data_IF_749629237241
#
_entry.id   IF_749629237241
#
_cell.length_a   1.000
_cell.length_b   1.000
_cell.length_c   1.000
_cell.angle_alpha   90.00
_cell.angle_beta   90.00
_cell.angle_gamma   90.00
#
_symmetry.space_group_name_H-M   'P 1'
#
loop_
_entity.id
_entity.type
_entity.pdbx_description
1 polymer ?
#
# COMPACT_ATOMS: atom_id res chain seq x y z
N UNK A 1 -41.52 -37.66 -56.30
CA UNK A 1 -41.24 -38.97 -55.05
C UNK A 1 -39.53 -38.72 -55.39
N UNK A 2 -39.37 -38.06 -54.67
CA UNK A 2 -37.81 -37.80 -53.56
C UNK A 2 -36.44 -38.74 -54.39
N UNK A 3 -35.37 -37.63 -54.58
CA UNK A 3 -34.24 -38.23 -55.37
C UNK A 3 -33.60 -38.47 -53.84
N UNK A 4 -32.49 -38.84 -53.54
CA UNK A 4 -31.31 -39.33 -52.95
C UNK A 4 -29.91 -39.17 -53.74
N UNK A 5 -28.95 -38.42 -53.79
CA UNK A 5 -27.84 -38.22 -54.70
C UNK A 5 -26.89 -39.03 -53.91
N UNK A 6 -26.17 -39.74 -53.43
CA UNK A 6 -25.22 -40.33 -52.88
C UNK A 6 -24.07 -39.10 -52.96
N UNK A 7 -23.55 -38.53 -51.63
CA UNK A 7 -22.65 -37.84 -51.59
C UNK A 7 -21.82 -38.46 -50.31
N UNK A 8 -21.04 -39.27 -50.78
CA UNK A 8 -19.93 -38.89 -50.38
C UNK A 8 -18.81 -38.26 -49.91
N UNK A 9 -19.39 -37.02 -48.99
CA UNK A 9 -18.53 -35.92 -48.96
C UNK A 9 -17.23 -36.72 -47.37
N UNK A 10 -16.12 -36.52 -48.52
CA UNK A 10 -15.09 -36.15 -47.73
C UNK A 10 -14.83 -35.76 -46.66
N UNK A 11 -15.12 -36.09 -45.35
CA UNK A 11 -14.94 -35.31 -44.11
C UNK A 11 -13.62 -34.92 -44.32
N UNK A 12 -13.34 -34.11 -44.57
CA UNK A 12 -12.03 -32.89 -44.06
C UNK A 12 -12.38 -33.41 -42.48
N UNK A 13 -11.50 -33.98 -41.72
CA UNK A 13 -11.34 -33.89 -40.33
C UNK A 13 -10.19 -32.72 -40.10
N UNK A 14 -11.08 -30.98 -39.75
CA UNK A 14 -10.64 -29.56 -39.94
C UNK A 14 -10.37 -29.99 -38.14
N UNK A 15 -9.53 -30.40 -37.92
CA UNK A 15 -8.80 -30.30 -36.36
C UNK A 15 -9.14 -28.80 -35.60
N UNK A 16 -10.03 -28.54 -35.43
CA UNK A 16 -9.93 -26.94 -34.73
C UNK A 16 -9.02 -27.37 -33.69
N UNK A 17 -7.82 -27.52 -33.36
CA UNK A 17 -7.03 -27.23 -32.51
C UNK A 17 -7.13 -25.71 -32.26
N UNK A 18 -7.97 -25.12 -31.46
CA UNK A 18 -7.68 -24.12 -30.43
C UNK A 18 -6.95 -24.05 -29.75
N UNK A 19 -5.82 -23.75 -30.23
CA UNK A 19 -4.47 -23.73 -29.76
C UNK A 19 -4.79 -22.38 -28.35
N UNK A 20 -5.28 -23.04 -27.15
CA UNK A 20 -5.17 -21.95 -26.43
C UNK A 20 -4.31 -20.80 -26.31
N UNK A 21 -4.22 -19.50 -26.73
CA UNK A 21 -2.98 -19.16 -26.42
C UNK A 21 -2.49 -18.85 -24.75
N UNK A 22 -2.65 -19.56 -24.21
CA UNK A 22 -2.21 -19.94 -22.97
C UNK A 22 -0.78 -19.88 -22.94
N UNK A 23 -0.50 -18.17 -22.71
CA UNK A 23 1.16 -17.45 -22.10
C UNK A 23 1.17 -18.25 -20.53
N UNK A 24 1.71 -19.33 -19.63
CA UNK A 24 2.81 -19.61 -18.68
C UNK A 24 2.48 -18.29 -17.75
N UNK A 25 2.85 -16.98 -18.24
CA UNK A 25 3.45 -15.89 -17.65
C UNK A 25 1.98 -14.60 -17.62
N UNK A 26 1.26 -15.23 -18.08
CA UNK A 26 -0.31 -14.15 -18.06
C UNK A 26 -1.26 -15.08 -16.63
N UNK A 27 -0.59 -15.91 -15.64
CA UNK A 27 -1.08 -16.26 -14.82
C UNK A 27 -1.50 -15.29 -13.47
N UNK A 28 -2.25 -14.81 -13.32
CA UNK A 28 -2.86 -14.06 -12.13
C UNK A 28 -1.84 -14.26 -10.94
N UNK A 29 -2.20 -15.46 -10.69
CA UNK A 29 -1.32 -15.55 -9.40
C UNK A 29 0.27 -15.47 -9.06
N UNK A 30 0.88 -15.69 -10.36
CA UNK A 30 2.32 -15.96 -10.67
C UNK A 30 2.38 -14.31 -10.89
N UNK A 31 1.76 -13.31 -11.22
CA UNK A 31 2.30 -12.17 -11.76
C UNK A 31 1.61 -11.51 -10.18
N UNK A 32 0.61 -11.14 -9.16
CA UNK A 32 0.87 -11.39 -8.37
C UNK A 32 2.04 -11.38 -6.77
N UNK A 33 2.66 -12.73 -6.94
CA UNK A 33 3.79 -13.37 -6.37
C UNK A 33 4.67 -12.22 -6.40
N UNK A 34 5.42 -12.28 -8.25
CA UNK A 34 6.22 -11.59 -8.60
C UNK A 34 5.56 -9.89 -7.93
N UNK A 35 4.74 -9.20 -8.21
CA UNK A 35 4.50 -7.94 -8.22
C UNK A 35 4.59 -7.63 -6.26
N UNK A 36 4.52 -8.67 -5.54
CA UNK A 36 4.38 -8.29 -4.33
C UNK A 36 5.77 -7.64 -4.06
N UNK A 37 6.92 -8.37 -4.28
CA UNK A 37 8.37 -8.62 -4.12
C UNK A 37 9.31 -6.68 -5.18
N UNK A 38 7.66 -6.53 -6.31
CA UNK A 38 8.73 -5.17 -6.31
C UNK A 38 8.54 -4.31 -5.58
N UNK A 39 9.75 -3.24 -5.84
CA UNK A 39 9.69 -1.97 -5.43
C UNK A 39 8.43 -1.14 -5.99
N UNK A 40 7.97 0.04 -5.54
CA UNK A 40 6.74 0.54 -5.92
C UNK A 40 7.06 1.40 -6.80
N UNK A 41 8.53 2.23 -7.20
CA UNK A 41 8.81 2.47 -8.41
C UNK A 41 8.88 1.69 -9.88
N UNK A 42 8.69 0.19 -9.65
CA UNK A 42 8.97 -0.62 -10.81
C UNK A 42 7.21 -1.48 -10.76
N UNK A 43 6.75 -1.28 -9.94
CA UNK A 43 5.52 -1.52 -9.66
C UNK A 43 4.48 -0.54 -10.45
N UNK A 44 4.36 0.70 -10.74
CA UNK A 44 4.04 1.52 -11.43
C UNK A 44 4.33 1.14 -13.07
N UNK A 45 5.74 0.40 -13.35
CA UNK A 45 5.86 0.10 -14.46
C UNK A 45 5.02 -0.94 -15.31
N UNK A 46 4.36 -1.71 -14.07
CA UNK A 46 3.98 -3.00 -14.34
C UNK A 46 2.08 -2.54 -14.63
N UNK A 47 1.53 -1.45 -14.26
CA UNK A 47 0.25 -0.81 -15.08
C UNK A 47 0.40 -0.91 -16.60
N UNK A 48 1.59 -1.22 -17.33
CA UNK A 48 1.81 -0.50 -19.15
C UNK A 48 1.67 -1.89 -19.46
N UNK A 49 2.02 -3.26 -18.69
CA UNK A 49 2.27 -4.16 -19.37
C UNK A 49 1.40 -5.06 -20.07
N UNK A 50 -0.15 -5.73 -19.56
CA UNK A 50 -1.25 -6.16 -20.00
C UNK A 50 -2.70 -5.93 -18.84
N UNK A 51 -4.10 -6.13 -19.28
CA UNK A 51 -4.46 -6.00 -18.33
C UNK A 51 -4.91 -6.77 -17.27
N UNK A 52 -3.66 -8.46 -16.91
CA UNK A 52 -3.97 -8.87 -15.96
C UNK A 52 -2.76 -8.06 -14.82
N UNK A 53 -1.61 -7.71 -15.62
CA UNK A 53 -0.81 -6.77 -14.87
C UNK A 53 -1.16 -5.46 -14.24
N UNK A 54 -2.12 -4.88 -14.92
CA UNK A 54 -2.69 -3.78 -14.61
C UNK A 54 -3.54 -4.11 -13.15
N UNK A 55 -3.98 -4.86 -13.76
CA UNK A 55 -4.77 -5.34 -12.16
C UNK A 55 -4.56 -5.75 -10.92
N UNK A 56 -3.33 -6.71 -11.10
CA UNK A 56 -2.63 -6.91 -10.15
C UNK A 56 -1.89 -6.32 -9.57
N UNK A 57 -1.40 -5.11 -10.33
CA UNK A 57 -0.37 -4.16 -9.71
C UNK A 57 -1.70 -3.03 -9.37
N UNK A 58 -2.38 -2.58 -9.51
CA UNK A 58 -3.38 -1.49 -9.18
C UNK A 58 -3.88 -2.17 -7.71
N UNK A 59 -4.39 -3.55 -7.39
CA UNK A 59 -4.24 -4.03 -6.19
C UNK A 59 -3.65 -4.35 -5.29
N UNK A 60 -2.26 -4.25 -5.60
CA UNK A 60 -1.08 -4.19 -4.79
C UNK A 60 -0.39 -2.98 -4.27
N UNK A 61 -1.09 -2.23 -5.21
CA UNK A 61 -0.94 -0.87 -4.54
C UNK A 61 -2.15 -0.32 -3.49
N UNK A 62 -3.06 -0.30 -4.00
CA UNK A 62 -4.31 -0.72 -2.69
C UNK A 62 -3.85 -1.32 -1.19
N UNK A 63 -3.29 -2.15 -1.37
CA UNK A 63 -2.89 -3.06 -0.34
C UNK A 63 -1.91 -2.84 0.55
N UNK A 64 -0.81 -1.92 -0.42
CA UNK A 64 0.52 -1.27 0.09
C UNK A 64 0.15 0.45 1.06
N UNK A 65 -1.08 0.93 0.18
CA UNK A 65 -1.66 2.16 0.65
C UNK A 65 -2.32 2.00 2.07
N UNK A 66 -3.52 0.58 1.90
CA UNK A 66 -3.99 0.47 3.30
C UNK A 66 -3.16 0.05 4.45
N UNK A 67 -2.11 -0.58 4.51
CA UNK A 67 -1.18 -0.93 5.48
C UNK A 67 0.03 0.54 5.68
N UNK A 68 0.08 1.59 4.80
CA UNK A 68 0.49 2.54 4.94
C UNK A 68 -0.06 3.77 5.95
N UNK A 69 -1.57 3.68 5.78
CA UNK A 69 -2.39 4.51 6.71
C UNK A 69 -2.42 3.39 7.48
N UNK A 70 -2.63 2.52 7.96
CA UNK A 70 -2.68 1.67 9.40
C UNK A 70 -1.57 2.13 10.45
N UNK A 71 0.15 2.25 9.78
CA UNK A 71 1.05 2.26 10.37
C UNK A 71 0.99 3.45 10.66
N UNK A 72 0.80 4.67 9.53
CA UNK A 72 0.29 6.38 10.51
C UNK A 72 -0.74 6.80 11.16
N UNK A 73 -1.51 5.69 11.10
CA UNK A 73 -2.73 5.97 12.44
C UNK A 73 -2.53 5.43 13.88
N UNK A 74 -1.63 4.15 13.65
CA UNK A 74 -0.69 3.74 15.13
C UNK A 74 0.01 4.97 15.08
N UNK A 75 0.91 5.35 14.28
CA UNK A 75 1.87 6.27 14.99
C UNK A 75 1.41 7.75 15.75
N UNK A 76 0.44 8.33 15.02
CA UNK A 76 -0.95 9.45 15.35
C UNK A 76 -1.46 8.88 16.57
N UNK A 77 -2.02 8.19 17.08
CA UNK A 77 -2.40 7.74 18.03
C UNK A 77 -1.30 7.89 18.98
N UNK A 78 -0.40 6.86 18.84
CA UNK A 78 0.58 7.11 19.80
C UNK A 78 1.63 8.47 20.05
N UNK A 79 1.43 9.58 19.22
CA UNK A 79 1.95 10.91 18.86
C UNK A 79 1.05 11.68 19.98
N UNK A 80 -0.54 11.46 19.96
CA UNK A 80 -1.31 11.89 20.82
C UNK A 80 -1.21 11.84 22.35
N UNK A 81 -1.45 10.33 22.59
CA UNK A 81 -0.84 9.64 24.12
C UNK A 81 0.20 10.38 24.67
N UNK A 82 1.16 10.47 23.79
CA UNK A 82 2.62 10.95 24.62
C UNK A 82 2.87 12.31 24.46
N UNK A 83 1.52 13.17 23.81
CA UNK A 83 1.41 14.16 24.33
C UNK A 83 0.52 14.60 25.32
N UNK A 84 -0.51 13.93 25.30
CA UNK A 84 -1.21 14.01 26.68
C UNK A 84 -0.74 13.85 27.60
N UNK A 85 0.41 12.57 27.94
CA UNK A 85 1.47 12.22 29.05
C UNK A 85 2.11 13.65 29.57
N UNK A 86 2.79 13.75 28.36
CA UNK A 86 3.54 15.38 28.36
C UNK A 86 3.06 16.44 29.27
N UNK A 87 1.73 16.94 28.35
CA UNK A 87 1.17 17.89 28.93
C UNK A 87 0.63 17.38 30.68
N UNK A 88 -0.09 16.37 30.77
CA UNK A 88 -0.03 15.89 32.49
C UNK A 88 1.33 15.50 33.63
N UNK A 89 2.75 15.67 32.79
CA UNK A 89 3.89 16.30 33.65
C UNK A 89 3.95 17.42 33.56
N UNK A 90 3.77 18.02 32.29
CA UNK A 90 4.36 19.59 32.84
C UNK A 90 2.94 20.30 33.16
N UNK A 91 2.10 20.22 33.13
CA UNK A 91 0.85 21.04 33.98
C UNK A 91 0.64 20.81 35.25
N UNK A 92 1.75 20.02 36.04
CA UNK A 92 1.81 20.33 37.62
C UNK A 92 0.65 19.51 37.99
N UNK A 93 0.58 17.85 38.46
CA UNK A 93 -0.28 17.79 39.68
C UNK A 93 0.64 16.22 39.94
N UNK A 94 1.63 15.90 40.39
CA UNK A 94 2.43 14.80 41.41
C UNK A 94 3.06 15.50 42.26
N UNK A 95 2.62 15.50 43.72
CA UNK A 95 3.41 15.81 44.61
C UNK A 95 4.04 14.29 45.19
N UNK A 96 4.40 13.68 44.40
CA UNK A 96 5.14 12.03 45.17
C UNK A 96 6.21 11.64 44.00
N UNK A 97 6.76 12.38 43.13
CA UNK A 97 7.60 11.75 41.80
C UNK A 97 9.05 12.41 42.31
N UNK A 98 10.25 11.50 43.02
CA UNK A 98 11.82 11.97 43.06
C UNK A 98 11.97 12.17 42.01
N UNK A 99 12.15 12.23 40.52
CA UNK A 99 12.47 12.43 39.20
C UNK A 99 11.57 12.72 38.36
N UNK A 100 10.96 13.86 38.37
CA UNK A 100 10.13 14.80 37.17
C UNK A 100 11.09 14.53 35.52
N UNK A 101 12.50 15.09 35.89
CA UNK A 101 13.09 15.27 34.74
C UNK A 101 13.38 14.54 33.55
N UNK A 102 13.75 13.24 34.58
CA UNK A 102 13.94 11.74 33.69
C UNK A 102 12.82 11.57 32.88
N UNK A 103 11.61 11.20 33.38
CA UNK A 103 10.36 11.40 33.00
C UNK A 103 9.75 11.80 31.74
N UNK A 104 10.02 13.39 31.93
CA UNK A 104 10.34 14.67 30.75
C UNK A 104 10.91 14.80 29.38
N UNK A 105 12.30 14.07 30.09
CA UNK A 105 13.29 13.67 28.58
C UNK A 105 13.00 12.04 28.24
N UNK A 106 12.60 11.44 28.87
CA UNK A 106 12.17 10.26 28.02
C UNK A 106 10.86 10.46 27.21
N UNK A 107 9.65 11.35 27.66
CA UNK A 107 8.77 11.71 26.76
C UNK A 107 9.20 12.35 25.73
N UNK A 108 9.79 13.49 26.00
CA UNK A 108 10.59 14.15 24.94
C UNK A 108 11.28 13.33 23.68
N UNK A 109 12.40 12.21 23.84
CA UNK A 109 12.87 11.61 23.26
C UNK A 109 11.97 10.72 22.49
N UNK A 110 10.81 9.63 23.19
CA UNK A 110 9.67 9.28 22.73
C UNK A 110 8.62 10.64 21.77
N UNK A 111 8.60 11.31 22.10
CA UNK A 111 7.84 12.11 20.75
C UNK A 111 8.33 12.62 19.56
N UNK A 112 9.87 12.92 19.92
CA UNK A 112 11.40 12.97 18.55
C UNK A 112 11.03 11.81 17.67
N UNK A 113 11.26 10.71 18.07
CA UNK A 113 11.12 9.62 17.82
C UNK A 113 9.92 9.29 16.68
N UNK A 114 8.84 9.09 17.76
CA UNK A 114 7.42 9.19 16.57
C UNK A 114 7.07 10.59 15.38
N UNK A 115 7.63 11.62 15.67
CA UNK A 115 7.50 13.02 14.66
C UNK A 115 8.40 12.56 13.74
N UNK A 116 10.09 11.88 13.99
CA UNK A 116 10.66 11.61 12.66
C UNK A 116 10.03 9.88 12.10
N UNK A 117 9.78 8.94 12.78
CA UNK A 117 8.93 8.17 11.99
C UNK A 117 7.54 8.64 11.29
N UNK A 118 6.81 9.58 11.58
CA UNK A 118 6.07 10.15 10.18
C UNK A 118 6.64 10.61 9.04
N UNK A 119 7.53 11.33 9.52
CA UNK A 119 8.31 12.36 8.26
C UNK A 119 8.77 11.64 7.07
N UNK A 120 9.58 10.20 7.69
CA UNK A 120 10.05 9.35 7.12
C UNK A 120 8.76 8.24 6.08
N UNK A 121 7.87 8.16 6.84
CA UNK A 121 6.71 7.06 6.18
C UNK A 121 6.42 8.50 5.31
N UNK A 122 6.03 9.78 5.32
CA UNK A 122 5.47 10.74 4.22
C UNK A 122 6.33 10.79 2.97
N UNK A 123 7.53 11.04 3.18
CA UNK A 123 8.63 11.23 2.20
C UNK A 123 9.14 9.92 1.40
N UNK A 124 8.25 8.49 2.18
CA UNK A 124 8.51 7.39 0.89
C UNK A 124 7.07 7.11 0.40
N UNK A 125 6.11 7.67 0.74
CA UNK A 125 5.03 7.89 0.10
C UNK A 125 4.62 8.55 -0.59
N UNK A 126 5.26 9.69 -0.53
CA UNK A 126 5.45 10.84 -1.65
C UNK A 126 6.18 10.21 -2.70
N UNK A 127 7.29 10.05 -2.27
CA UNK A 127 8.43 10.00 -3.31
C UNK A 127 8.23 8.25 -4.09
N UNK A 128 6.74 7.78 -3.96
CA UNK A 128 6.56 6.33 -4.68
C UNK A 128 4.94 6.85 -5.30
N UNK A 129 4.77 8.23 -5.18
CA UNK A 129 3.36 8.38 -5.93
C UNK A 129 2.20 7.23 -5.35
N UNK A 130 2.39 6.96 -4.16
CA UNK A 130 1.43 5.94 -3.37
C UNK A 130 0.43 6.72 -2.66
N UNK A 131 0.46 8.37 -2.40
CA UNK A 131 -0.75 9.12 -2.41
C UNK A 131 -0.75 10.25 -3.38
N UNK A 132 -2.04 10.12 -3.52
CA UNK A 132 -2.45 11.72 -4.54
C UNK A 132 -1.48 13.04 -3.43
N UNK A 133 -1.16 13.91 -3.97
CA UNK A 133 -0.21 14.58 -3.50
C UNK A 133 -0.52 15.74 -2.52
N UNK A 134 -2.36 16.01 -2.63
CA UNK A 134 -3.08 17.44 -1.88
C UNK A 134 -3.67 16.35 -1.02
N UNK A 135 -4.67 15.47 -1.00
CA UNK A 135 -5.15 15.34 0.23
C UNK A 135 -4.85 14.79 1.26
N UNK A 136 -3.88 13.53 1.18
CA UNK A 136 -2.85 12.52 2.28
C UNK A 136 -2.12 13.46 2.76
N UNK A 137 -1.34 14.68 1.56
CA UNK A 137 -0.09 15.39 2.27
C UNK A 137 -1.02 16.90 2.95
N UNK A 138 -2.02 17.63 2.89
CA UNK A 138 -2.90 18.03 3.93
C UNK A 138 -3.13 18.11 5.05
N UNK A 139 -3.64 16.60 4.93
CA UNK A 139 -4.13 16.14 5.88
C UNK A 139 -2.39 15.83 7.17
N UNK A 140 -1.30 15.13 6.38
CA UNK A 140 -0.23 15.10 7.24
C UNK A 140 0.59 15.85 8.05
N UNK A 141 0.69 17.22 6.89
CA UNK A 141 1.16 18.41 6.72
C UNK A 141 0.33 19.15 8.03
N UNK A 142 -0.77 19.42 8.36
CA UNK A 142 -1.42 20.61 8.86
C UNK A 142 -1.33 20.06 10.43
N UNK A 143 -1.10 18.43 10.80
CA UNK A 143 -0.63 17.52 12.16
C UNK A 143 0.96 17.62 12.39
N UNK A 144 1.72 17.96 11.24
CA UNK A 144 3.30 18.25 11.88
C UNK A 144 3.08 19.41 11.90
N UNK A 145 2.87 20.44 10.99
CA UNK A 145 3.40 21.87 11.00
C UNK A 145 2.78 22.81 12.64
N UNK A 146 1.81 22.18 13.22
CA UNK A 146 1.03 22.39 13.96
C UNK A 146 1.78 22.32 15.69
N UNK A 147 2.89 21.73 14.99
CA UNK A 147 3.70 21.20 16.46
C UNK A 147 4.81 22.68 16.69
#
# INVERSE_FOLDING_TARGET
>A
RIFFEDKSENIKYKSNLMYHTYNPFDQPELIAHIIKNLAPKDLAKCLHINQIWNKEAKREFFIRQEKLEDIFWELDSELEETREEYAWWIGGANPKIENPYVRINFLNSKLFGIIKRLQELEHYMLSNNIIDRIEGAHYMYSKVISI
#
